data_IF_579802325815
#
_entry.id   IF_579802325815
#
_cell.length_a   1.000
_cell.length_b   1.000
_cell.length_c   1.000
_cell.angle_alpha   90.00
_cell.angle_beta   90.00
_cell.angle_gamma   90.00
#
_symmetry.space_group_name_H-M   'P 1'
#
loop_
_entity.id
_entity.type
_entity.pdbx_description
1 polymer ?
#
# COMPACT_ATOMS: atom_id res chain seq x y z
N UNK A 1 -21.93 21.97 -3.66
CA UNK A 1 -20.19 21.49 -4.31
C UNK A 1 -21.22 20.06 -3.59
N UNK A 2 -20.83 18.55 -4.25
CA UNK A 2 -20.40 17.30 -3.76
C UNK A 2 -19.91 17.05 -2.97
N UNK A 3 -20.01 16.43 -2.12
CA UNK A 3 -19.30 15.53 -1.22
C UNK A 3 -18.38 14.76 -1.54
N UNK A 4 -17.36 14.61 -1.67
CA UNK A 4 -16.64 13.16 -2.25
C UNK A 4 -16.00 12.22 -1.29
N UNK A 5 -17.37 11.09 -1.18
CA UNK A 5 -16.89 10.00 -0.08
C UNK A 5 -16.88 8.69 -0.26
N UNK A 6 -16.72 7.62 0.17
CA UNK A 6 -17.28 6.17 -0.53
C UNK A 6 -18.24 5.74 0.62
N UNK A 7 -19.17 6.96 1.16
CA UNK A 7 -20.54 6.38 1.16
C UNK A 7 -21.55 7.14 0.80
N UNK A 8 -22.58 6.32 -0.18
CA UNK A 8 -23.72 7.25 -0.96
C UNK A 8 -24.75 7.67 0.07
N UNK A 9 -25.78 8.39 -0.31
CA UNK A 9 -26.46 8.34 0.89
C UNK A 9 -27.21 7.37 1.35
N UNK A 10 -27.35 6.63 0.23
CA UNK A 10 -28.20 5.23 0.41
C UNK A 10 -27.20 4.01 1.53
N UNK A 11 -26.38 4.57 2.09
CA UNK A 11 -25.04 4.01 2.39
C UNK A 11 -24.22 2.93 1.94
N UNK A 12 -24.55 2.77 0.76
CA UNK A 12 -23.65 1.91 0.05
C UNK A 12 -22.12 2.36 -0.05
N UNK A 13 -21.83 1.92 0.27
CA UNK A 13 -19.82 1.72 -0.42
C UNK A 13 -19.99 1.80 -2.15
N UNK A 14 -18.87 3.27 -2.44
CA UNK A 14 -18.62 3.58 -3.18
C UNK A 14 -17.21 3.87 -3.77
N UNK A 15 -16.44 3.15 -4.87
CA UNK A 15 -15.55 3.66 -4.88
C UNK A 15 -15.68 3.51 -6.78
N UNK A 16 -14.25 4.01 -7.46
CA UNK A 16 -13.71 4.06 -8.83
C UNK A 16 -12.70 3.12 -9.17
N UNK A 17 -13.20 2.82 -10.53
CA UNK A 17 -12.55 1.65 -11.16
C UNK A 17 -11.47 2.55 -12.25
N UNK A 18 -10.18 2.68 -12.34
CA UNK A 18 -9.55 3.19 -13.37
C UNK A 18 -8.71 2.27 -14.00
N UNK A 19 -8.12 2.13 -15.48
CA UNK A 19 -7.40 1.26 -15.97
C UNK A 19 -6.41 2.14 -17.18
N UNK A 20 -5.47 2.72 -16.20
CA UNK A 20 -4.49 3.51 -16.89
C UNK A 20 -3.66 3.43 -18.17
N UNK A 21 -3.72 4.47 -19.18
CA UNK A 21 -2.64 4.52 -19.97
C UNK A 21 -1.74 5.18 -19.78
N UNK A 22 -0.57 5.39 -20.40
CA UNK A 22 0.52 6.61 -19.73
C UNK A 22 1.87 6.35 -20.42
N UNK A 23 2.43 7.20 -20.79
CA UNK A 23 3.95 7.44 -21.72
C UNK A 23 4.44 7.90 -20.36
N UNK A 24 6.18 7.29 -19.95
CA UNK A 24 7.35 7.69 -19.14
C UNK A 24 8.21 8.22 -20.23
N UNK A 25 8.44 9.42 -20.28
CA UNK A 25 9.54 9.77 -20.93
C UNK A 25 11.10 9.12 -20.00
N UNK A 26 11.76 8.25 -20.70
CA UNK A 26 12.86 7.99 -20.10
C UNK A 26 13.94 9.05 -20.18
N UNK A 27 14.49 9.70 -19.21
CA UNK A 27 15.10 11.05 -19.05
C UNK A 27 16.30 11.03 -18.80
N UNK A 28 16.88 9.27 -18.46
CA UNK A 28 18.54 8.65 -17.92
C UNK A 28 19.18 8.85 -18.85
N UNK A 29 20.37 9.32 -18.56
CA UNK A 29 21.69 9.85 -18.99
C UNK A 29 22.82 8.16 -18.84
N UNK A 30 22.49 7.22 -17.59
CA UNK A 30 23.21 6.32 -17.93
C UNK A 30 22.90 5.20 -17.01
N UNK A 31 23.07 3.92 -17.26
CA UNK A 31 22.44 2.50 -16.32
C UNK A 31 23.13 2.16 -15.36
N UNK A 32 23.45 2.12 -14.15
CA UNK A 32 23.46 1.17 -13.52
C UNK A 32 23.36 -0.11 -13.02
N UNK A 33 23.56 -1.03 -14.26
CA UNK A 33 23.73 -2.54 -13.85
C UNK A 33 24.20 -2.89 -12.92
N UNK A 34 23.52 -3.75 -12.00
CA UNK A 34 24.08 -4.93 -10.97
C UNK A 34 23.31 -6.03 -11.18
N UNK A 35 23.59 -6.96 -9.82
CA UNK A 35 23.29 -8.38 -9.90
C UNK A 35 22.58 -8.37 -8.52
N UNK A 36 21.45 -8.90 -9.01
CA UNK A 36 20.00 -8.86 -7.43
C UNK A 36 20.50 -9.86 -6.97
N UNK A 37 21.30 -11.18 -7.74
CA UNK A 37 21.62 -12.47 -6.75
C UNK A 37 22.00 -13.28 -7.96
N UNK A 38 21.47 -14.91 -7.71
CA UNK A 38 21.46 -16.03 -9.34
C UNK A 38 19.83 -16.62 -8.95
N UNK A 39 19.77 -16.95 -10.66
CA UNK A 39 18.46 -18.02 -10.56
C UNK A 39 18.94 -19.20 -9.70
N UNK A 40 17.99 -19.95 -9.59
CA UNK A 40 18.35 -21.34 -9.49
C UNK A 40 19.04 -22.38 -9.91
N UNK A 41 19.02 -21.85 -11.57
CA UNK A 41 20.24 -22.53 -12.14
C UNK A 41 21.76 -22.22 -12.47
N UNK A 42 21.75 -20.70 -11.10
CA UNK A 42 23.28 -20.14 -11.10
C UNK A 42 22.92 -18.95 -12.19
N UNK A 43 22.61 -18.95 -12.77
CA UNK A 43 22.64 -18.06 -14.37
C UNK A 43 22.42 -16.30 -13.22
N UNK A 44 23.24 -15.40 -13.43
CA UNK A 44 23.04 -13.66 -12.61
C UNK A 44 21.45 -13.18 -12.92
N UNK A 45 21.06 -12.68 -12.08
CA UNK A 45 19.56 -11.95 -12.11
C UNK A 45 20.12 -10.80 -12.26
N UNK A 46 20.22 -9.90 -13.18
CA UNK A 46 20.54 -8.20 -13.46
C UNK A 46 19.49 -7.83 -13.14
N UNK A 47 19.29 -6.27 -12.79
CA UNK A 47 18.47 -5.29 -13.18
C UNK A 47 18.00 -4.76 -14.20
N UNK A 48 18.12 -5.28 -15.26
CA UNK A 48 18.10 -4.91 -16.56
C UNK A 48 16.86 -4.49 -16.94
N UNK A 49 16.13 -4.98 -16.09
CA UNK A 49 14.13 -4.61 -16.42
C UNK A 49 14.29 -3.67 -16.12
N UNK A 50 14.72 -2.06 -14.70
CA UNK A 50 14.51 -1.20 -14.15
C UNK A 50 14.87 -0.42 -15.31
N UNK A 51 15.89 -0.60 -15.84
CA UNK A 51 17.07 0.26 -17.27
C UNK A 51 16.34 0.52 -18.85
N UNK A 52 14.58 0.53 -18.98
CA UNK A 52 14.95 0.35 -20.01
C UNK A 52 15.57 1.40 -21.28
N UNK A 53 15.70 1.09 -22.38
CA UNK A 53 16.55 1.88 -23.31
C UNK A 53 15.65 3.15 -23.93
N UNK A 54 14.27 3.14 -23.78
CA UNK A 54 13.05 4.14 -24.56
C UNK A 54 12.63 4.58 -23.60
N UNK A 55 11.51 5.77 -24.03
CA UNK A 55 10.34 6.01 -23.27
C UNK A 55 9.62 4.91 -22.88
N UNK A 56 8.97 4.73 -21.74
CA UNK A 56 8.48 3.48 -21.61
C UNK A 56 7.04 4.02 -21.96
N UNK A 57 6.31 3.16 -23.12
CA UNK A 57 4.68 3.52 -23.26
C UNK A 57 3.69 2.21 -22.52
N UNK A 58 2.96 2.30 -21.70
CA UNK A 58 2.21 1.87 -21.33
C UNK A 58 0.62 1.85 -21.54
N UNK A 59 0.44 1.10 -22.48
CA UNK A 59 -1.08 0.66 -22.56
C UNK A 59 -2.42 0.36 -22.07
N UNK A 60 -1.86 -0.47 -21.19
CA UNK A 60 -2.36 -1.20 -19.88
C UNK A 60 -1.68 -1.52 -18.66
N UNK A 61 -2.02 -0.61 -18.20
CA UNK A 61 -1.49 -0.50 -16.64
C UNK A 61 -2.68 -1.16 -15.74
N UNK A 62 -2.06 -1.71 -14.58
CA UNK A 62 -2.85 -2.48 -13.77
C UNK A 62 -3.87 -1.74 -13.41
N UNK A 63 -5.00 -2.77 -13.21
CA UNK A 63 -6.03 -1.55 -13.02
C UNK A 63 -6.20 -1.17 -11.19
N UNK A 64 -6.73 -0.28 -11.16
CA UNK A 64 -6.45 0.50 -10.06
C UNK A 64 -7.49 1.27 -9.58
N UNK A 65 -8.18 0.48 -7.58
CA UNK A 65 -9.29 1.09 -7.55
C UNK A 65 -9.48 2.63 -6.51
N UNK A 66 -10.30 3.22 -6.80
CA UNK A 66 -10.32 4.45 -6.03
C UNK A 66 -10.92 4.55 -5.00
N UNK A 67 -10.56 4.53 -4.10
CA UNK A 67 -11.67 4.67 -2.75
C UNK A 67 -11.80 5.84 -1.79
N UNK A 68 -12.15 6.71 -2.12
CA UNK A 68 -12.62 8.11 -1.25
C UNK A 68 -12.57 7.55 0.12
N UNK A 69 -12.24 8.60 1.09
CA UNK A 69 -12.27 8.27 2.66
C UNK A 69 -13.80 8.44 3.03
N UNK A 70 -14.37 7.56 4.08
CA UNK A 70 -15.26 8.25 4.57
C UNK A 70 -15.82 9.15 5.17
N UNK A 71 -14.70 10.35 5.35
CA UNK A 71 -14.35 11.52 5.77
C UNK A 71 -13.45 12.12 5.03
N UNK A 72 -14.45 12.92 3.98
CA UNK A 72 -14.07 13.56 2.80
C UNK A 72 -12.29 14.62 3.06
N UNK A 73 -12.30 15.01 4.18
CA UNK A 73 -10.81 15.61 4.80
C UNK A 73 -9.61 14.75 4.76
N UNK A 74 -9.74 13.31 4.48
CA UNK A 74 -8.74 12.66 4.69
C UNK A 74 -8.39 12.19 3.20
N UNK A 75 -9.14 12.79 2.45
CA UNK A 75 -8.83 12.01 0.65
C UNK A 75 -8.97 10.91 0.41
N UNK A 76 -8.32 10.46 -0.30
CA UNK A 76 -8.97 9.17 -1.42
C UNK A 76 -7.53 8.26 -1.20
N UNK A 77 -7.54 6.76 -1.12
CA UNK A 77 -6.73 5.88 -1.22
C UNK A 77 -6.93 5.08 -2.46
N UNK A 78 -5.49 5.23 -3.39
CA UNK A 78 -5.58 4.73 -4.94
C UNK A 78 -5.25 2.94 -4.50
N UNK A 79 -5.99 1.72 -4.50
CA UNK A 79 -5.08 0.02 -4.67
C UNK A 79 -5.17 -0.01 -5.79
N UNK A 80 -3.50 -0.76 -6.27
CA UNK A 80 -3.57 -1.74 -7.42
C UNK A 80 -3.93 -2.96 -7.11
N UNK A 81 -5.39 -3.51 -8.34
CA UNK A 81 -5.72 -4.59 -8.33
C UNK A 81 -4.84 -6.08 -8.23
N UNK A 82 -3.85 -6.20 -8.34
CA UNK A 82 -2.64 -6.94 -8.31
C UNK A 82 -2.59 -7.37 -7.10
N UNK A 83 -2.36 -6.06 -6.18
CA UNK A 83 -2.32 -5.68 -4.65
C UNK A 83 -3.39 -6.50 -4.18
N UNK A 84 -4.55 -6.11 -4.61
CA UNK A 84 -5.63 -6.49 -3.54
C UNK A 84 -5.96 -7.24 -3.56
N UNK A 85 -6.12 -8.43 -4.75
CA UNK A 85 -6.44 -10.00 -4.93
C UNK A 85 -5.32 -10.78 -4.29
N UNK A 86 -4.30 -10.39 -4.35
CA UNK A 86 -3.35 -11.05 -3.47
C UNK A 86 -3.74 -11.30 -2.07
N UNK A 87 -3.79 -9.84 -1.91
CA UNK A 87 -4.87 -10.04 -0.19
C UNK A 87 -6.09 -10.08 0.19
N UNK A 88 -6.55 -10.30 -0.86
CA UNK A 88 -8.13 -11.16 -0.43
C UNK A 88 -8.05 -12.41 0.50
N UNK A 89 -8.59 -12.58 0.89
CA UNK A 89 -9.31 -13.28 2.33
C UNK A 89 -8.07 -13.02 3.39
N UNK A 90 -6.88 -12.59 3.52
CA UNK A 90 -5.48 -12.45 4.21
C UNK A 90 -5.69 -11.46 5.25
N UNK A 91 -6.90 -11.16 5.74
CA UNK A 91 -7.23 -10.36 7.00
C UNK A 91 -6.22 -9.69 8.14
N UNK A 92 -5.36 -10.91 8.46
CA UNK A 92 -4.15 -10.79 9.42
C UNK A 92 -2.97 -10.21 8.86
N UNK A 93 -3.07 -9.94 7.26
CA UNK A 93 -2.01 -9.61 6.96
C UNK A 93 -2.06 -7.27 7.26
N UNK A 94 -3.46 -7.57 7.46
CA UNK A 94 -3.65 -5.67 7.66
C UNK A 94 -3.74 -5.91 9.27
N UNK A 95 -2.59 -6.09 9.78
CA UNK A 95 -2.09 -6.01 10.98
C UNK A 95 -1.41 -3.63 11.00
N UNK A 96 -2.29 -3.61 12.24
CA UNK A 96 -0.86 -2.09 12.70
C UNK A 96 -0.04 -3.23 13.54
N UNK A 97 0.86 -2.71 12.97
CA UNK A 97 2.31 -3.38 14.36
C UNK A 97 1.88 -2.75 15.57
N UNK A 98 1.55 -3.28 16.90
CA UNK A 98 1.47 -2.67 17.98
C UNK A 98 2.78 -2.56 18.44
N UNK A 99 3.70 -2.12 18.72
CA UNK A 99 5.05 -1.71 19.18
C UNK A 99 4.94 -0.92 19.86
N UNK A 100 4.02 -1.42 20.93
CA UNK A 100 3.94 -0.54 22.57
C UNK A 100 5.48 -1.48 22.96
N UNK A 101 6.48 -0.36 23.08
CA UNK A 101 7.73 -1.25 24.19
C UNK A 101 7.28 -0.43 25.20
N UNK A 102 6.64 -0.92 26.03
CA UNK A 102 6.68 -0.10 27.20
C UNK A 102 7.15 -0.99 28.09
N UNK A 103 8.25 -0.46 29.13
CA UNK A 103 9.44 -1.02 30.04
C UNK A 103 9.00 -0.33 31.17
N UNK A 104 8.50 -1.32 32.39
CA UNK A 104 8.42 -0.71 33.43
C UNK A 104 7.00 -1.83 34.28
N UNK A 105 6.71 -2.26 35.02
CA UNK A 105 5.53 -1.88 36.12
C UNK A 105 5.13 -0.66 36.04
N UNK A 106 3.98 -0.57 35.50
CA UNK A 106 2.92 0.82 36.00
C UNK A 106 1.54 0.31 36.46
N UNK A 107 1.22 1.59 37.18
CA UNK A 107 -0.29 1.04 37.65
C UNK A 107 -0.85 2.41 36.59
N UNK A 108 -2.36 2.35 36.37
CA UNK A 108 -3.08 3.06 35.76
C UNK A 108 -4.46 3.43 36.57
N UNK A 109 -4.23 4.96 37.44
CA UNK A 109 -6.02 4.64 37.72
C UNK A 109 -6.71 5.62 37.43
N UNK A 110 -7.67 5.16 36.78
CA UNK A 110 -8.86 5.38 36.00
C UNK A 110 -10.27 5.45 37.16
N UNK A 111 -10.75 6.87 37.88
CA UNK A 111 -11.40 6.79 38.86
C UNK A 111 -11.06 6.54 39.96
N UNK A 112 -11.72 5.60 40.90
CA UNK A 112 -11.36 4.58 41.79
C UNK A 112 -10.93 3.23 41.36
N UNK A 113 -10.79 3.30 40.32
CA UNK A 113 -10.19 1.85 40.38
C UNK A 113 -8.48 1.62 39.63
N UNK A 114 -7.74 1.38 40.00
CA UNK A 114 -6.28 0.73 39.88
C UNK A 114 -6.22 -0.43 38.88
N UNK A 115 -5.74 -0.23 38.09
CA UNK A 115 -5.04 -1.41 37.10
C UNK A 115 -4.42 -1.64 36.88
N UNK A 116 -3.13 -2.85 37.58
CA UNK A 116 -1.71 -3.05 37.29
C UNK A 116 -0.83 -3.80 36.44
N UNK A 117 -0.18 -3.63 35.65
CA UNK A 117 -0.01 -4.46 34.34
C UNK A 117 1.22 -4.67 35.10
N UNK A 118 1.27 -6.25 34.62
CA UNK A 118 3.23 -7.10 34.91
C UNK A 118 3.02 -7.42 33.37
N UNK A 119 3.98 -7.13 33.16
CA UNK A 119 4.78 -7.63 31.68
C UNK A 119 6.24 -8.38 31.83
N UNK A 120 5.87 -9.15 31.25
CA UNK A 120 7.38 -10.39 31.28
C UNK A 120 8.62 -9.53 30.18
#
# INVERSE_FOLDING_TARGET
MSIRTCVSPEGQFVYGIHYPSYTVDNLRQRDDIQSLGTFSNGAANENHSNFPEANVHIHNADMIYEIPNAFPFKGTTYIQKRWADQKKGKLSDFTLKKKYHFHGQKQLTIGQKTYQFQTT
#
